data_IF_939908660146
#
_entry.id   IF_939908660146
#
_cell.length_a   1.000
_cell.length_b   1.000
_cell.length_c   1.000
_cell.angle_alpha   90.00
_cell.angle_beta   90.00
_cell.angle_gamma   90.00
#
_symmetry.space_group_name_H-M   'P 1'
#
loop_
_entity.id
_entity.type
_entity.pdbx_description
1 polymer ?
#
# COMPACT_ATOMS: atom_id res chain seq x y z
N UNK A 1 14.50 -15.66 7.24
CA UNK A 1 13.71 -14.20 7.23
C UNK A 1 14.94 -13.85 7.69
N UNK A 2 14.39 -12.05 7.01
CA UNK A 2 14.83 -11.32 7.04
C UNK A 2 14.27 -9.93 7.21
N UNK A 3 15.18 -8.84 7.55
CA UNK A 3 14.33 -7.53 8.07
C UNK A 3 14.19 -6.58 7.29
N UNK A 4 12.92 -5.92 6.81
CA UNK A 4 12.86 -5.33 5.84
C UNK A 4 11.88 -3.87 6.63
N UNK A 5 12.00 -2.94 5.68
CA UNK A 5 11.43 -1.66 5.96
C UNK A 5 10.03 -1.10 4.95
N UNK A 6 9.50 0.20 5.48
CA UNK A 6 8.11 0.31 4.51
C UNK A 6 8.63 2.05 4.54
N UNK A 7 8.59 2.79 3.22
CA UNK A 7 8.96 3.94 3.06
C UNK A 7 7.29 4.37 1.83
N UNK A 8 7.29 5.57 1.97
CA UNK A 8 6.32 5.79 0.67
C UNK A 8 7.76 6.54 -0.69
N UNK A 9 7.37 6.83 -1.51
CA UNK A 9 7.73 7.18 -2.25
C UNK A 9 8.06 8.83 -2.05
N UNK A 10 7.06 9.46 -1.47
CA UNK A 10 6.86 11.06 -1.02
C UNK A 10 8.02 10.90 -0.30
N UNK A 11 7.83 10.00 0.69
CA UNK A 11 8.78 10.44 2.27
C UNK A 11 10.64 10.01 1.54
N UNK A 12 10.50 8.91 0.58
CA UNK A 12 11.84 8.87 -0.08
C UNK A 12 12.12 10.13 -0.72
N UNK A 13 11.83 11.06 -1.63
CA UNK A 13 12.06 12.57 -2.00
C UNK A 13 12.22 13.43 -1.09
N UNK A 14 11.77 13.19 0.24
CA UNK A 14 11.67 14.53 1.61
C UNK A 14 13.41 13.93 2.18
N UNK A 15 13.49 12.70 2.51
CA UNK A 15 14.77 12.41 3.13
C UNK A 15 15.98 12.20 2.10
N UNK A 16 15.61 11.23 0.81
CA UNK A 16 16.80 11.16 -0.32
C UNK A 16 17.63 10.32 0.06
N UNK A 17 18.56 9.95 -1.08
CA UNK A 17 19.16 8.62 -1.16
C UNK A 17 19.85 8.37 -0.10
N UNK A 18 20.46 9.22 0.77
CA UNK A 18 20.90 9.08 2.10
C UNK A 18 20.06 8.53 2.80
N UNK A 19 19.15 8.56 2.62
CA UNK A 19 18.19 7.06 3.71
C UNK A 19 18.22 5.91 3.18
N UNK A 20 18.53 5.60 1.92
CA UNK A 20 18.58 4.42 1.73
C UNK A 20 20.19 3.96 1.77
N UNK A 21 20.98 4.43 1.55
CA UNK A 21 22.22 3.71 2.60
C UNK A 21 22.48 3.86 3.51
N UNK A 22 22.10 4.87 4.82
CA UNK A 22 21.44 4.07 5.85
C UNK A 22 21.01 3.00 6.22
N UNK A 23 19.81 2.82 6.17
CA UNK A 23 19.21 1.37 5.91
C UNK A 23 20.13 0.07 5.44
N UNK A 24 20.50 0.34 4.09
CA UNK A 24 22.08 -0.79 4.00
C UNK A 24 22.89 -0.76 5.28
N UNK A 25 23.73 0.11 5.82
CA UNK A 25 24.53 0.29 6.83
C UNK A 25 24.03 -0.45 7.81
N UNK A 26 22.77 -0.18 8.38
CA UNK A 26 21.96 -0.78 9.62
C UNK A 26 21.69 -2.13 9.54
N UNK A 27 22.03 -2.71 7.76
CA UNK A 27 21.84 -4.49 7.79
C UNK A 27 20.40 -4.58 7.45
N UNK A 28 19.69 -3.55 7.05
CA UNK A 28 18.53 -3.69 6.17
C UNK A 28 18.43 -3.49 4.79
N UNK A 29 18.06 -4.99 4.40
CA UNK A 29 18.85 -5.11 2.69
C UNK A 29 17.18 -4.86 1.84
N UNK A 30 16.35 -5.41 2.43
CA UNK A 30 14.75 -5.42 1.83
C UNK A 30 13.82 -3.95 1.91
N UNK A 31 13.46 -3.64 1.34
CA UNK A 31 12.66 -2.40 1.03
C UNK A 31 11.31 -2.45 0.60
N UNK A 32 10.45 -2.00 0.77
CA UNK A 32 8.88 -1.44 0.33
C UNK A 32 8.77 -0.23 0.26
N UNK A 33 9.00 0.22 -1.36
CA UNK A 33 8.87 1.40 -1.23
C UNK A 33 8.53 1.90 -2.52
N UNK A 34 7.26 2.97 -2.67
CA UNK A 34 6.60 3.05 -3.92
C UNK A 34 7.48 4.72 -4.56
N UNK A 35 7.27 4.52 -6.36
CA UNK A 35 7.41 5.60 -7.13
C UNK A 35 6.82 6.38 -6.73
N UNK A 36 6.83 8.11 -6.71
CA UNK A 36 6.53 9.22 -6.44
C UNK A 36 5.08 9.15 -7.66
N UNK A 37 4.05 9.25 -7.13
CA UNK A 37 2.88 9.47 -8.12
C UNK A 37 1.71 8.61 -8.16
N UNK A 38 0.62 8.60 -8.53
CA UNK A 38 -0.22 7.74 -9.05
C UNK A 38 0.29 6.48 -9.31
N UNK A 39 -0.16 4.68 -8.70
CA UNK A 39 0.13 3.86 -9.33
C UNK A 39 -0.61 3.34 -10.87
N UNK A 40 -1.37 4.40 -10.73
CA UNK A 40 -2.09 4.08 -12.14
C UNK A 40 -1.33 4.55 -13.15
N UNK A 41 -0.68 5.69 -12.80
CA UNK A 41 0.11 6.67 -14.12
C UNK A 41 1.54 5.96 -14.33
N UNK A 42 2.01 4.92 -13.77
CA UNK A 42 3.24 3.98 -13.24
C UNK A 42 3.77 3.58 -14.72
N UNK A 43 5.12 3.87 -15.39
CA UNK A 43 5.10 2.91 -16.68
C UNK A 43 5.81 1.80 -16.00
N UNK A 44 6.37 1.06 -17.30
CA UNK A 44 7.52 -0.01 -16.95
C UNK A 44 8.72 0.56 -16.38
N UNK A 45 9.09 1.65 -17.07
CA UNK A 45 10.51 2.30 -17.08
C UNK A 45 10.15 3.27 -15.86
N UNK A 46 9.55 4.02 -15.63
CA UNK A 46 9.04 4.23 -14.07
C UNK A 46 9.63 3.18 -13.07
N UNK A 47 8.84 2.18 -13.44
CA UNK A 47 9.02 1.11 -12.20
C UNK A 47 11.05 0.66 -11.95
N UNK A 48 11.00 0.30 -13.27
CA UNK A 48 12.27 -0.13 -13.42
C UNK A 48 13.40 0.80 -13.21
N UNK A 49 13.45 2.39 -13.42
CA UNK A 49 14.42 3.06 -13.00
C UNK A 49 14.15 3.46 -11.50
N UNK A 50 13.11 3.07 -10.52
CA UNK A 50 13.23 3.11 -9.08
C UNK A 50 13.43 2.21 -8.71
N UNK A 51 13.18 0.73 -9.25
CA UNK A 51 14.03 -0.40 -8.91
C UNK A 51 15.58 -0.10 -9.09
N UNK A 52 16.12 0.11 -9.82
CA UNK A 52 17.70 0.37 -10.41
C UNK A 52 18.07 1.31 -9.05
N UNK A 53 17.36 2.42 -8.46
CA UNK A 53 17.83 3.58 -7.65
C UNK A 53 17.76 2.93 -6.19
N UNK A 54 16.85 1.63 -5.69
CA UNK A 54 16.98 0.92 -5.17
C UNK A 54 18.39 0.06 -4.64
N UNK A 55 18.13 -0.72 -5.95
CA UNK A 55 19.72 -1.77 -5.58
C UNK A 55 20.81 -0.84 -6.03
N UNK A 56 21.22 0.32 -6.72
CA UNK A 56 22.45 1.00 -6.65
C UNK A 56 22.42 1.54 -4.73
N UNK A 57 22.03 1.95 -4.34
CA UNK A 57 22.04 2.18 -2.86
C UNK A 57 22.48 0.60 -2.00
N UNK A 58 22.57 -0.57 -2.78
CA UNK A 58 22.85 -1.76 -1.90
C UNK A 58 21.78 -2.83 -1.43
N UNK A 59 19.79 -2.26 -2.27
CA UNK A 59 19.11 -2.76 -1.16
C UNK A 59 18.37 -3.70 -2.39
N UNK A 60 17.23 -4.53 -1.90
CA UNK A 60 16.28 -4.75 -2.84
C UNK A 60 15.00 -4.16 -2.58
N UNK A 61 14.38 -3.88 -3.66
CA UNK A 61 12.91 -3.54 -3.86
C UNK A 61 12.04 -5.18 -3.93
N UNK A 62 11.26 -5.47 -2.29
CA UNK A 62 11.00 -6.96 -2.69
C UNK A 62 9.16 -6.35 -2.78
N UNK A 63 8.45 -5.28 -2.33
CA UNK A 63 7.20 -5.15 -2.49
C UNK A 63 7.31 -3.73 -3.05
N UNK A 64 5.51 -3.30 -3.64
CA UNK A 64 5.23 -2.15 -3.98
C UNK A 64 3.83 -2.61 -3.37
N UNK A 65 3.20 -0.97 -2.83
CA UNK A 65 1.87 -0.75 -2.31
C UNK A 65 0.53 -0.52 -3.84
N UNK A 66 0.16 -1.80 -3.75
CA UNK A 66 -1.16 -1.33 -5.04
C UNK A 66 -2.22 0.42 -4.74
N UNK A 67 -2.80 0.79 -5.10
CA UNK A 67 -3.35 1.97 -5.33
C UNK A 67 -4.98 1.40 -3.91
N UNK A 68 -4.49 0.58 -3.49
CA UNK A 68 -5.81 0.30 -2.32
C UNK A 68 -4.64 0.46 -0.54
N UNK A 69 -4.47 1.65 -0.02
CA UNK A 69 -3.86 2.29 0.94
C UNK A 69 -4.37 2.30 2.40
N UNK A 70 -3.63 2.10 3.62
CA UNK A 70 -4.55 2.16 4.99
C UNK A 70 -5.39 3.41 4.97
N UNK A 71 -5.40 4.09 3.97
CA UNK A 71 -6.35 5.52 4.20
C UNK A 71 -7.68 5.42 4.27
N UNK A 72 -8.58 5.85 4.77
CA UNK A 72 -10.06 5.73 4.51
C UNK A 72 -10.44 6.01 3.08
N UNK A 73 -11.94 5.70 3.08
CA UNK A 73 -12.43 5.94 1.83
C UNK A 73 -12.48 6.80 1.01
N UNK A 74 -12.43 8.49 1.68
CA UNK A 74 -12.33 9.56 1.27
C UNK A 74 -10.55 9.65 0.60
N UNK A 75 -9.70 9.57 0.60
CA UNK A 75 -8.53 9.55 0.40
C UNK A 75 -7.63 8.51 -0.60
N UNK A 76 -8.65 7.37 -0.28
CA UNK A 76 -7.85 5.98 -1.59
C UNK A 76 -7.94 6.40 -2.57
N UNK A 77 -7.24 5.69 -3.20
CA UNK A 77 -7.01 5.55 -4.92
C UNK A 77 -8.15 5.54 -5.83
N UNK A 78 -8.27 4.07 -4.96
CA UNK A 78 -9.67 3.09 -5.76
C UNK A 78 -10.90 2.80 -4.96
N UNK A 79 -11.59 3.95 -4.55
CA UNK A 79 -12.51 4.00 -4.23
C UNK A 79 -14.17 3.20 -4.53
N UNK A 80 -13.84 2.68 -6.08
CA UNK A 80 -14.81 1.69 -6.90
C UNK A 80 -14.69 0.85 -6.01
N UNK A 81 -13.56 -0.12 -5.91
CA UNK A 81 -13.39 -1.15 -5.55
C UNK A 81 -13.83 -1.50 -4.14
N UNK A 82 -13.69 -0.88 -3.47
CA UNK A 82 -13.97 -0.98 -1.76
C UNK A 82 -15.45 -0.46 -1.73
N UNK A 83 -15.89 0.28 -2.55
CA UNK A 83 -17.65 0.65 -2.58
C UNK A 83 -18.36 -0.17 -3.70
N UNK A 84 -18.01 -0.94 -4.39
CA UNK A 84 -18.63 -2.02 -5.19
C UNK A 84 -19.06 -0.86 -6.57
N UNK A 85 -18.70 0.34 -6.76
CA UNK A 85 -19.72 1.48 -7.83
C UNK A 85 -18.51 0.61 -8.85
N UNK A 86 -19.76 0.14 -10.20
CA UNK A 86 -19.44 0.77 -11.09
C UNK A 86 -19.46 1.68 -11.93
N UNK A 87 -19.06 2.53 -13.13
CA UNK A 87 -17.94 2.03 -14.12
C UNK A 87 -16.52 1.75 -13.09
N UNK A 88 -16.49 2.21 -12.36
CA UNK A 88 -14.82 2.63 -11.24
C UNK A 88 -14.40 1.19 -11.18
N UNK A 89 -15.15 0.54 -10.75
CA UNK A 89 -14.77 -1.18 -9.58
C UNK A 89 -13.75 -1.50 -11.30
N UNK A 90 -14.79 -1.95 -12.04
CA UNK A 90 -13.93 -2.62 -13.26
C UNK A 90 -12.22 -1.62 -13.81
N UNK A 91 -13.06 -0.46 -13.53
CA UNK A 91 -11.80 0.26 -14.63
C UNK A 91 -10.66 0.01 -13.36
N UNK A 92 -10.54 0.27 -12.40
CA UNK A 92 -9.92 0.33 -11.59
C UNK A 92 -9.31 -1.47 -10.78
N UNK A 93 -9.92 -2.22 -11.15
CA UNK A 93 -9.48 -3.41 -11.17
C UNK A 93 -8.64 -4.01 -12.68
N UNK A 94 -8.98 -3.37 -13.49
CA UNK A 94 -7.91 -3.43 -14.57
C UNK A 94 -6.56 -3.22 -14.27
N UNK A 95 -6.63 -1.77 -13.86
CA UNK A 95 -5.55 -1.00 -13.56
C UNK A 95 -4.29 -1.94 -12.86
N UNK A 96 -5.16 -2.36 -12.00
CA UNK A 96 -4.30 -2.96 -10.44
C UNK A 96 -3.88 -4.76 -11.46
N UNK A 97 -4.64 -5.10 -11.97
CA UNK A 97 -4.50 -5.91 -13.13
C UNK A 97 -3.08 -5.87 -13.83
N UNK A 98 -3.05 -4.91 -14.55
CA UNK A 98 -2.17 -4.27 -15.23
C UNK A 98 -1.01 -3.88 -14.52
N UNK A 99 -1.13 -3.29 -13.13
CA UNK A 99 0.13 -3.27 -12.50
C UNK A 99 0.77 -4.36 -12.21
N UNK A 100 -0.03 -5.44 -11.74
CA UNK A 100 0.38 -6.48 -11.33
C UNK A 100 1.10 -7.32 -12.03
N UNK A 101 1.01 -7.36 -13.25
CA UNK A 101 1.92 -7.86 -14.42
C UNK A 101 3.31 -7.00 -14.98
N UNK A 102 2.98 -5.55 -14.85
CA UNK A 102 4.02 -5.12 -14.82
C UNK A 102 5.28 -5.08 -13.83
N UNK A 103 4.70 -5.72 -12.10
CA UNK A 103 5.71 -6.24 -11.15
C UNK A 103 6.15 -7.31 -11.56
N UNK A 104 5.82 -8.17 -12.02
CA UNK A 104 6.26 -9.93 -12.17
C UNK A 104 7.01 -9.57 -13.00
N UNK A 105 7.01 -8.70 -14.48
CA UNK A 105 7.77 -8.22 -15.51
C UNK A 105 9.12 -7.92 -14.94
N UNK A 106 9.12 -7.32 -14.06
CA UNK A 106 10.08 -6.81 -13.24
C UNK A 106 10.89 -7.57 -12.44
N UNK A 107 10.62 -8.75 -11.80
CA UNK A 107 10.37 -9.55 -11.26
C UNK A 107 10.78 -9.36 -9.58
N UNK A 108 9.42 -8.10 -9.28
CA UNK A 108 9.37 -7.49 -8.21
C UNK A 108 8.23 -8.56 -7.49
N UNK A 109 8.67 -8.89 -6.50
CA UNK A 109 8.08 -10.47 -5.98
C UNK A 109 6.55 -10.72 -5.01
N UNK A 110 6.11 -8.79 -4.90
CA UNK A 110 4.91 -8.35 -4.01
C UNK A 110 4.55 -7.65 -4.03
N UNK A 111 3.03 -7.48 -4.23
CA UNK A 111 2.50 -6.38 -4.07
C UNK A 111 1.40 -6.34 -2.74
N UNK A 112 1.33 -5.14 -2.48
CA UNK A 112 1.01 -4.67 -0.52
C UNK A 112 -0.40 -3.97 -0.97
N UNK A 113 -1.45 -4.62 -0.24
CA UNK A 113 -2.79 -3.73 -0.14
C UNK A 113 -3.37 -3.71 0.94
N UNK A 114 -4.38 -3.23 1.16
CA UNK A 114 -5.45 -2.55 2.29
C UNK A 114 -6.74 -3.06 1.48
N UNK A 115 -8.02 -3.29 2.29
CA UNK A 115 -9.34 -3.51 2.13
C UNK A 115 -9.75 -3.03 2.92
N UNK A 116 -10.01 -1.64 3.48
CA UNK A 116 -10.88 -1.31 4.50
C UNK A 116 -11.18 0.86 4.23
N UNK A 117 -12.54 0.63 4.61
CA UNK A 117 -13.78 1.74 4.42
C UNK A 117 -12.76 2.95 5.23
N UNK A 118 -12.65 2.65 6.89
CA UNK A 118 -12.13 3.75 7.50
C UNK A 118 -10.55 2.85 7.34
N UNK A 119 -10.13 4.74 8.23
CA UNK A 119 -8.72 4.86 7.68
C UNK A 119 -7.82 3.87 9.33
N UNK A 120 -7.37 4.04 9.37
CA UNK A 120 -6.24 3.71 10.85
C UNK A 120 -6.55 4.76 12.12
N UNK A 121 -7.49 4.32 12.78
CA UNK A 121 -7.86 5.75 13.69
C UNK A 121 -6.49 6.07 15.02
N UNK A 122 -6.20 7.38 15.19
CA UNK A 122 -5.41 8.03 16.08
C UNK A 122 -6.09 8.59 17.03
N UNK A 123 -5.31 8.59 17.93
CA UNK A 123 -5.18 9.04 19.49
C UNK A 123 -4.10 10.25 19.65
N UNK A 124 -3.96 11.40 20.23
CA UNK A 124 -2.49 11.78 20.23
C UNK A 124 -1.94 10.78 20.79
N UNK A 125 -0.13 11.46 20.19
CA UNK A 125 0.49 10.56 20.12
C UNK A 125 1.31 10.86 21.68
N UNK A 126 1.96 9.82 22.11
CA UNK A 126 2.42 9.67 23.31
C UNK A 126 4.28 9.58 23.48
N UNK A 127 4.42 10.16 24.23
CA UNK A 127 5.62 9.43 24.77
C UNK A 127 6.28 8.28 25.14
N UNK A 128 7.31 7.21 24.75
CA UNK A 128 7.73 6.10 24.97
C UNK A 128 9.39 6.06 25.25
N UNK A 129 9.53 4.56 25.69
CA UNK A 129 10.89 4.91 26.49
C UNK A 129 11.84 5.33 25.69
N UNK A 130 12.89 5.83 26.24
CA UNK A 130 13.93 7.36 25.21
C UNK A 130 13.44 8.16 24.71
N UNK A 131 12.73 8.68 25.01
CA UNK A 131 11.76 10.00 24.48
C UNK A 131 10.92 9.49 23.08
N UNK A 132 10.76 8.07 22.81
CA UNK A 132 10.18 7.85 21.41
C UNK A 132 9.08 8.60 21.25
N UNK A 133 8.39 9.11 20.06
CA UNK A 133 7.36 9.35 19.89
C UNK A 133 6.55 7.99 19.39
N UNK A 134 5.37 7.59 19.85
CA UNK A 134 4.76 6.64 19.93
C UNK A 134 2.84 7.00 19.15
N UNK A 135 3.07 6.34 18.07
CA UNK A 135 1.24 6.47 17.28
C UNK A 135 0.78 5.44 18.15
N UNK A 136 -0.64 6.60 18.54
CA UNK A 136 -0.94 5.33 19.91
C UNK A 136 -2.72 5.25 19.51
N UNK A 137 -3.52 4.33 20.42
CA UNK A 137 -4.90 4.57 20.07
C UNK A 137 -5.44 4.59 21.25
N UNK A 138 -6.29 4.81 21.78
CA UNK A 138 -6.96 5.07 23.17
C UNK A 138 -8.41 4.99 23.13
N UNK A 139 -9.32 3.76 23.19
CA UNK A 139 -10.40 3.80 22.73
C UNK A 139 -11.57 5.41 23.69
N UNK A 140 -11.11 5.00 24.90
CA UNK A 140 -11.50 6.56 25.84
C UNK A 140 -11.76 8.03 25.35
N UNK A 141 -10.36 8.00 24.30
CA UNK A 141 -10.07 9.22 23.91
C UNK A 141 -10.91 9.32 22.82
N UNK A 142 -11.38 8.48 21.89
CA UNK A 142 -12.05 8.71 20.82
C UNK A 142 -13.29 9.65 20.81
N UNK A 143 -13.38 10.86 20.62
CA UNK A 143 -14.24 11.82 20.50
C UNK A 143 -15.36 11.61 19.37
N UNK A 144 -15.13 10.93 18.73
CA UNK A 144 -16.43 10.70 17.43
C UNK A 144 -16.25 9.21 16.49
N UNK A 145 -16.77 8.43 17.76
CA UNK A 145 -17.46 6.95 16.65
C UNK A 145 -18.34 6.82 16.02
N UNK A 146 -18.86 7.69 15.40
CA UNK A 146 -20.13 7.34 14.66
C UNK A 146 -19.90 8.45 13.43
N UNK A 147 -19.01 9.00 12.90
CA UNK A 147 -19.18 9.17 11.73
C UNK A 147 -19.34 8.97 9.87
N UNK A 148 -20.16 8.43 9.81
CA UNK A 148 -20.57 7.92 8.88
C UNK A 148 -19.98 8.70 7.33
N UNK A 149 -19.11 7.03 6.77
CA UNK A 149 -18.07 8.01 5.70
C UNK A 149 -19.52 7.86 4.51
N UNK A 150 -18.95 8.52 3.32
CA UNK A 150 -18.86 8.33 1.77
C UNK A 150 -19.42 7.04 1.86
N UNK A 151 -19.18 6.11 2.42
CA UNK A 151 -19.28 4.67 2.07
C UNK A 151 -21.19 4.26 2.86
N UNK A 152 -21.19 4.87 3.19
CA UNK A 152 -22.51 4.66 4.58
C UNK A 152 -22.48 3.60 4.95
N UNK A 153 -23.11 2.99 5.92
CA UNK A 153 -23.16 1.73 6.28
C UNK A 153 -22.98 0.77 5.58
N UNK A 154 -22.17 -0.33 5.71
CA UNK A 154 -22.00 -1.44 4.98
C UNK A 154 -21.96 -2.54 5.96
N UNK A 155 -23.12 -3.51 5.16
CA UNK A 155 -23.25 -5.25 6.48
C UNK A 155 -21.76 -5.44 6.03
N UNK A 156 -21.48 -6.92 6.77
CA UNK A 156 -20.04 -7.92 6.81
C UNK A 156 -20.71 -8.32 5.29
N UNK A 157 -21.88 -8.87 5.15
CA UNK A 157 -22.05 -9.92 3.88
C UNK A 157 -21.80 -8.85 2.81
N UNK A 158 -21.99 -7.46 2.40
CA UNK A 158 -21.31 -6.33 0.84
C UNK A 158 -19.99 -6.60 1.47
N UNK A 159 -19.62 -6.17 2.39
CA UNK A 159 -17.82 -6.45 2.73
C UNK A 159 -17.28 -7.37 2.09
N UNK A 160 -17.95 -8.59 2.17
CA UNK A 160 -17.43 -10.09 1.73
C UNK A 160 -17.74 -10.38 0.29
N UNK A 161 -18.89 -9.63 -0.29
CA UNK A 161 -18.79 -9.94 -1.66
C UNK A 161 -17.41 -8.81 -2.52
N UNK A 162 -17.60 -7.58 -1.67
CA UNK A 162 -16.86 -6.90 -2.37
C UNK A 162 -14.90 -7.46 -2.42
N UNK A 163 -15.05 -7.97 -1.25
CA UNK A 163 -13.48 -8.66 -1.14
C UNK A 163 -13.41 -9.91 -1.81
N UNK A 164 -14.59 -10.54 -2.07
CA UNK A 164 -14.25 -11.74 -3.20
C UNK A 164 -14.29 -11.31 -4.39
N UNK A 165 -14.94 -10.43 -4.82
CA UNK A 165 -14.96 -9.91 -6.39
C UNK A 165 -13.32 -9.33 -6.29
N UNK A 166 -12.93 -8.48 -5.83
CA UNK A 166 -11.45 -8.46 -5.99
C UNK A 166 -10.57 -9.39 -6.00
N UNK A 167 -10.53 -10.21 -4.94
CA UNK A 167 -9.42 -11.54 -5.30
C UNK A 167 -9.90 -12.71 -6.46
N UNK A 168 -10.61 -12.87 -6.78
CA UNK A 168 -11.51 -13.38 -7.56
C UNK A 168 -10.90 -12.95 -9.06
N UNK A 169 -10.65 -11.35 -9.62
CA UNK A 169 -10.06 -10.95 -10.30
C UNK A 169 -8.78 -10.91 -10.16
N UNK A 170 -8.18 -10.77 -8.88
CA UNK A 170 -6.59 -10.16 -8.92
C UNK A 170 -5.68 -11.66 -9.00
N UNK A 171 -5.97 -12.05 -8.17
CA UNK A 171 -5.37 -13.72 -7.84
C UNK A 171 -5.23 -14.78 -8.91
N UNK A 172 -5.88 -14.69 -10.09
CA UNK A 172 -5.28 -15.08 -11.01
C UNK A 172 -4.29 -14.61 -11.90
N UNK A 173 -4.39 -13.07 -11.66
CA UNK A 173 -3.39 -12.57 -12.07
C UNK A 173 -1.90 -12.75 -11.38
N UNK A 174 -2.05 -12.31 -10.28
CA UNK A 174 -1.04 -12.21 -9.76
C UNK A 174 -0.29 -13.79 -9.54
N UNK A 175 -0.86 -14.77 -9.71
CA UNK A 175 -0.82 -16.01 -9.77
C UNK A 175 0.12 -16.08 -11.45
N UNK A 176 -0.30 -15.75 -12.57
CA UNK A 176 0.38 -16.38 -13.84
C UNK A 176 1.21 -14.71 -13.62
N UNK A 177 1.45 -14.16 -12.70
CA UNK A 177 2.68 -12.86 -12.63
C UNK A 177 3.74 -13.10 -11.65
N UNK A 178 3.51 -14.72 -10.94
CA UNK A 178 4.30 -14.60 -10.15
C UNK A 178 4.76 -13.49 -8.61
N UNK A 179 3.58 -12.93 -8.80
CA UNK A 179 3.56 -11.59 -7.31
C UNK A 179 2.74 -12.54 -6.23
N UNK A 180 3.39 -12.17 -5.27
CA UNK A 180 2.06 -12.52 -3.77
C UNK A 180 1.12 -11.18 -3.45
N UNK A 181 0.15 -11.65 -3.01
CA UNK A 181 -0.68 -10.27 -2.56
C UNK A 181 -0.42 -10.90 -1.16
N UNK A 182 -0.21 -9.38 -0.87
CA UNK A 182 -0.30 -8.95 1.38
C UNK A 182 -0.80 -7.97 1.44
N UNK A 183 -1.68 -8.81 2.32
CA UNK A 183 -2.94 -7.80 3.42
C UNK A 183 -2.32 -7.22 4.59
#
# INVERSE_FOLDING_TARGET
>A
MYIGTQLSGDKLEQVGDRYLRQLAQLGIVHVCVDPVGSPYDWTRDILARHMDRIQTAGLVLDMVQLPLSSAGIDKVRSPGIILGQEPDRERELDGICHLIEMLGSLGIKAAKYNFNILGIPRTPSERGRGGAVLSTYRADQVLDAGSVTRAGQVSADQMWERITYFLERVVPVAEASKVRLAC
#
